data_IF_549492206469
#
_entry.id   IF_549492206469
#
_cell.length_a   1.000
_cell.length_b   1.000
_cell.length_c   1.000
_cell.angle_alpha   90.00
_cell.angle_beta   90.00
_cell.angle_gamma   90.00
#
_symmetry.space_group_name_H-M   'P 1'
#
loop_
_entity.id
_entity.type
_entity.pdbx_description
1 polymer ?
#
# COMPACT_ATOMS: atom_id res chain seq x y z
N UNK A 1 23.88 -11.01 33.23
CA UNK A 1 23.10 -11.66 32.32
C UNK A 1 22.53 -10.46 31.69
N UNK A 2 23.40 -9.54 30.66
CA UNK A 2 22.69 -8.31 30.98
C UNK A 2 22.24 -7.94 29.34
N UNK A 3 23.09 -8.96 28.51
CA UNK A 3 22.98 -8.20 27.33
C UNK A 3 22.27 -8.24 26.32
N UNK A 4 20.95 -9.24 26.22
CA UNK A 4 19.90 -9.24 25.68
C UNK A 4 18.75 -8.29 25.79
N UNK A 5 18.30 -7.44 26.93
CA UNK A 5 17.38 -6.74 27.40
C UNK A 5 18.19 -4.93 26.25
N UNK A 6 18.91 -4.66 26.39
CA UNK A 6 19.69 -3.48 25.82
C UNK A 6 19.81 -3.78 24.09
N UNK A 7 19.80 -4.65 23.60
CA UNK A 7 20.11 -4.59 22.47
C UNK A 7 18.79 -5.04 21.72
N UNK A 8 17.35 -5.54 22.47
CA UNK A 8 15.93 -5.17 21.93
C UNK A 8 15.60 -3.88 22.04
N UNK A 9 15.77 -3.30 23.13
CA UNK A 9 15.54 -1.82 23.40
C UNK A 9 15.96 -1.16 21.90
N UNK A 10 17.21 -1.15 21.59
CA UNK A 10 17.59 -0.11 20.56
C UNK A 10 16.92 -0.76 19.82
N UNK A 11 16.98 -2.27 18.90
CA UNK A 11 16.28 -2.32 17.72
C UNK A 11 14.41 -1.56 17.97
N UNK A 12 13.72 -1.91 18.91
CA UNK A 12 12.56 -1.06 18.82
C UNK A 12 12.65 0.47 18.80
N UNK A 13 13.81 1.27 19.21
CA UNK A 13 13.74 2.43 18.84
C UNK A 13 14.26 2.76 17.76
N UNK A 14 15.09 2.17 17.19
CA UNK A 14 15.18 2.04 15.78
C UNK A 14 14.21 2.01 14.65
N UNK A 15 13.06 0.93 14.85
CA UNK A 15 11.92 0.99 14.75
C UNK A 15 11.26 1.73 14.51
N UNK A 16 11.02 2.70 15.24
CA UNK A 16 10.32 3.82 15.70
C UNK A 16 10.51 4.91 14.94
N UNK A 17 11.96 5.12 14.54
CA UNK A 17 12.92 6.27 13.91
C UNK A 17 12.34 5.39 12.82
N UNK A 18 12.45 4.38 12.10
CA UNK A 18 12.51 4.32 10.50
C UNK A 18 10.79 4.51 10.68
N UNK A 19 9.92 4.21 10.92
CA UNK A 19 8.48 4.32 11.05
C UNK A 19 8.33 6.09 10.60
N UNK A 20 8.80 6.70 11.77
CA UNK A 20 8.57 8.10 11.89
C UNK A 20 9.26 8.68 10.62
N UNK A 21 10.07 8.51 10.11
CA UNK A 21 11.48 8.72 8.87
C UNK A 21 10.19 8.88 7.87
N UNK A 22 9.66 7.44 7.45
CA UNK A 22 8.70 7.04 6.11
C UNK A 22 7.32 7.75 6.65
N UNK A 23 6.96 8.22 7.47
CA UNK A 23 5.67 9.10 8.15
C UNK A 23 5.80 9.90 7.60
N UNK A 24 7.21 11.14 7.58
CA UNK A 24 7.69 12.39 7.53
C UNK A 24 7.44 12.27 5.71
N UNK A 25 8.15 11.46 4.79
CA UNK A 25 8.16 11.05 3.72
C UNK A 25 6.89 10.95 2.88
N UNK A 26 5.85 10.52 3.64
CA UNK A 26 3.99 10.22 2.82
C UNK A 26 3.83 11.23 3.16
N UNK A 27 3.81 12.72 4.23
CA UNK A 27 3.38 13.68 4.42
C UNK A 27 4.36 14.74 3.34
N UNK A 28 5.09 14.34 2.63
CA UNK A 28 6.00 15.59 1.93
C UNK A 28 6.83 16.64 3.13
N UNK A 29 6.51 16.10 4.12
CA UNK A 29 7.37 16.97 4.86
C UNK A 29 8.77 17.05 5.10
N UNK A 30 9.41 18.14 5.65
CA UNK A 30 10.59 18.65 5.12
C UNK A 30 11.58 17.33 6.70
N UNK A 31 12.71 16.67 5.73
CA UNK A 31 13.49 15.35 6.56
C UNK A 31 14.90 16.55 6.69
N UNK A 32 15.00 16.33 7.95
CA UNK A 32 16.32 16.56 8.44
C UNK A 32 17.29 15.26 8.72
N UNK A 33 18.00 15.01 7.73
CA UNK A 33 18.59 13.39 7.62
C UNK A 33 20.08 13.81 8.59
N UNK A 34 20.27 14.88 9.18
CA UNK A 34 21.52 14.69 9.68
C UNK A 34 20.63 14.45 11.07
N UNK A 35 19.70 14.87 11.75
CA UNK A 35 19.16 14.80 13.10
C UNK A 35 18.58 13.64 13.12
N UNK A 36 17.67 12.58 12.37
CA UNK A 36 18.05 11.10 11.86
C UNK A 36 19.65 10.16 12.16
N UNK A 37 20.13 10.75 10.91
CA UNK A 37 22.01 10.40 11.00
C UNK A 37 22.49 10.72 13.04
N UNK A 38 21.89 11.44 13.75
CA UNK A 38 22.21 11.52 14.90
C UNK A 38 21.89 10.75 15.84
N UNK A 39 20.49 10.22 16.08
CA UNK A 39 19.81 9.87 16.48
C UNK A 39 19.98 8.16 16.13
N UNK A 40 20.26 7.74 15.22
CA UNK A 40 20.82 6.20 15.18
C UNK A 40 21.78 6.39 15.36
N UNK A 41 22.85 7.15 15.49
CA UNK A 41 24.66 6.96 16.16
C UNK A 41 24.01 7.14 17.54
N UNK A 42 23.36 7.44 17.86
CA UNK A 42 22.81 7.35 20.01
C UNK A 42 22.51 6.22 19.87
N UNK A 43 22.14 5.27 19.45
CA UNK A 43 21.38 4.07 19.50
C UNK A 43 23.01 2.75 19.32
N UNK A 44 24.01 3.91 18.76
CA UNK A 44 25.01 2.66 19.00
C UNK A 44 25.73 2.35 17.58
N UNK A 45 25.04 2.71 16.70
CA UNK A 45 25.29 2.49 15.40
C UNK A 45 26.61 3.10 14.69
N UNK A 46 27.29 2.11 14.42
CA UNK A 46 28.82 3.16 13.58
C UNK A 46 28.10 3.92 12.32
N UNK A 47 29.59 4.91 11.78
CA UNK A 47 28.83 5.57 10.63
C UNK A 47 28.59 5.40 9.84
N UNK A 48 29.65 3.96 9.16
CA UNK A 48 28.98 3.03 7.91
C UNK A 48 27.67 2.45 8.56
N UNK A 49 27.31 2.17 9.47
CA UNK A 49 26.00 1.49 9.65
C UNK A 49 24.64 2.23 9.56
N UNK A 50 25.00 3.27 10.34
CA UNK A 50 23.94 4.69 9.70
C UNK A 50 23.71 4.99 8.59
N UNK A 51 24.67 4.76 7.34
CA UNK A 51 24.33 5.74 6.30
C UNK A 51 24.18 4.23 5.50
N UNK A 52 24.18 3.04 5.66
CA UNK A 52 23.40 1.71 4.76
C UNK A 52 21.42 1.58 5.57
N UNK A 53 21.64 2.22 7.17
CA UNK A 53 20.54 2.24 7.32
C UNK A 53 19.94 3.26 7.26
N UNK A 54 20.44 4.50 6.54
CA UNK A 54 19.62 5.74 6.30
C UNK A 54 19.23 5.59 4.68
N UNK A 55 20.25 4.75 3.70
CA UNK A 55 19.78 4.32 2.26
C UNK A 55 18.55 3.34 2.37
N UNK A 56 18.59 2.38 3.29
CA UNK A 56 17.85 1.06 3.17
C UNK A 56 15.86 2.14 3.28
N UNK A 57 16.33 2.82 4.34
CA UNK A 57 14.89 3.64 4.89
C UNK A 57 14.26 4.08 3.77
N UNK A 58 15.01 4.83 3.07
CA UNK A 58 15.09 5.70 1.83
C UNK A 58 14.19 5.21 0.69
N UNK A 59 15.13 4.13 0.76
CA UNK A 59 14.40 2.77 -0.42
C UNK A 59 13.41 2.19 0.14
N UNK A 60 13.26 1.76 1.15
CA UNK A 60 11.32 1.17 1.84
C UNK A 60 10.54 2.59 1.54
N UNK A 61 10.89 3.55 1.99
CA UNK A 61 9.79 4.53 1.95
C UNK A 61 9.63 5.30 0.36
N UNK A 62 10.56 5.07 -0.64
CA UNK A 62 9.86 5.15 -1.95
C UNK A 62 9.41 4.23 -2.50
N UNK A 63 9.48 2.81 -2.15
CA UNK A 63 8.95 1.65 -2.27
C UNK A 63 7.22 1.79 -1.15
N UNK A 64 7.10 1.93 -0.40
CA UNK A 64 5.93 2.52 -0.01
C UNK A 64 5.24 3.36 -0.50
N UNK A 65 5.44 4.68 -1.26
CA UNK A 65 5.33 5.78 -1.78
C UNK A 65 4.81 4.98 -3.00
N UNK A 66 5.37 4.38 -4.11
CA UNK A 66 5.22 3.46 -4.99
C UNK A 66 4.19 2.47 -5.05
N UNK A 67 4.12 1.98 -3.91
CA UNK A 67 2.79 0.91 -3.45
C UNK A 67 1.94 1.75 -3.08
N UNK A 68 1.68 3.08 -2.42
CA UNK A 68 0.58 3.63 -2.25
C UNK A 68 0.11 4.32 -3.73
N UNK A 69 0.30 4.89 -4.45
CA UNK A 69 0.08 5.43 -5.61
C UNK A 69 -0.77 4.00 -6.18
N UNK A 70 -0.04 2.79 -6.67
CA UNK A 70 -0.33 1.30 -6.55
C UNK A 70 -2.13 1.17 -6.30
N UNK A 71 -1.99 1.33 -4.95
CA UNK A 71 -3.12 1.10 -4.08
C UNK A 71 -4.31 2.36 -4.81
N UNK A 72 -4.13 3.57 -4.51
CA UNK A 72 -4.72 4.41 -4.95
C UNK A 72 -5.62 4.40 -6.41
N UNK A 73 -4.16 4.25 -7.61
CA UNK A 73 -5.10 3.53 -8.20
C UNK A 73 -6.00 2.23 -8.68
N UNK A 74 -5.71 1.56 -7.76
CA UNK A 74 -6.12 0.07 -7.78
C UNK A 74 -7.43 0.34 -7.23
N UNK A 75 -7.63 1.01 -5.92
CA UNK A 75 -9.13 1.53 -5.57
C UNK A 75 -9.92 2.15 -6.23
N UNK A 76 -9.10 2.82 -7.04
CA UNK A 76 -9.90 3.90 -8.28
C UNK A 76 -10.70 2.86 -9.19
N UNK A 77 -9.66 2.09 -9.58
CA UNK A 77 -10.12 0.92 -10.17
C UNK A 77 -11.46 -0.16 -10.10
N UNK A 78 -10.95 -0.48 -8.42
CA UNK A 78 -12.39 -1.02 -8.00
C UNK A 78 -13.56 -0.17 -8.06
N UNK A 79 -13.36 0.82 -7.50
CA UNK A 79 -14.62 1.58 -7.36
C UNK A 79 -15.44 2.07 -9.15
N UNK A 80 -14.63 2.43 -10.08
CA UNK A 80 -15.61 2.69 -11.55
C UNK A 80 -15.75 1.06 -11.76
N UNK A 81 -15.14 0.20 -11.35
CA UNK A 81 -15.18 -0.98 -11.86
C UNK A 81 -16.94 -1.42 -11.49
N UNK A 82 -17.07 -1.42 -9.85
CA UNK A 82 -18.54 -1.54 -9.39
C UNK A 82 -19.84 -0.19 -10.14
N UNK A 83 -18.86 0.84 -10.15
CA UNK A 83 -20.02 1.94 -10.53
C UNK A 83 -20.46 1.28 -11.81
N UNK A 84 -19.50 0.59 -12.85
CA UNK A 84 -19.82 0.14 -14.43
C UNK A 84 -21.10 -1.03 -14.23
N UNK A 85 -20.35 -1.59 -13.07
CA UNK A 85 -21.60 -2.76 -13.20
C UNK A 85 -22.68 -2.74 -12.52
N UNK A 86 -22.79 -2.10 -11.34
CA UNK A 86 -24.29 -1.43 -10.90
C UNK A 86 -24.90 -0.55 -12.16
N UNK A 87 -23.98 0.21 -12.99
CA UNK A 87 -24.96 1.06 -13.79
C UNK A 87 -25.39 -0.24 -14.94
N UNK A 88 -24.41 -1.29 -15.46
CA UNK A 88 -24.91 -2.35 -16.81
C UNK A 88 -26.69 -3.08 -15.67
N UNK A 89 -26.38 -3.15 -14.57
CA UNK A 89 -27.26 -4.32 -13.55
C UNK A 89 -28.89 -3.20 -13.77
N UNK A 90 -28.72 -1.77 -13.58
CA UNK A 90 -29.45 -1.39 -13.15
C UNK A 90 -30.38 -0.95 -15.18
N UNK A 91 -29.34 -0.65 -16.32
CA UNK A 91 -30.06 -0.37 -17.73
C UNK A 91 -30.68 -2.31 -17.89
N UNK A 92 -30.12 -3.22 -17.20
CA UNK A 92 -31.00 -4.47 -17.97
C UNK A 92 -32.13 -4.60 -16.95
N UNK A 93 -32.31 -4.21 -15.99
CA UNK A 93 -33.39 -3.98 -14.89
C UNK A 93 -34.45 -3.04 -15.96
N UNK A 94 -33.76 -1.80 -15.79
CA UNK A 94 -34.97 -0.95 -17.22
C UNK A 94 -35.02 -1.18 -17.97
N UNK A 95 -34.18 -2.07 -19.07
CA UNK A 95 -34.70 -2.95 -20.48
C UNK A 95 -35.76 -3.88 -20.16
N UNK A 96 -35.82 -4.89 -18.82
CA UNK A 96 -36.23 -6.00 -18.54
C UNK A 96 -38.22 -4.86 -18.26
N UNK A 97 -38.27 -4.28 -18.08
CA UNK A 97 -39.18 -3.04 -17.18
C UNK A 97 -40.07 -2.59 -18.36
N UNK A 98 -39.12 -2.73 -19.81
CA UNK A 98 -40.15 -1.77 -21.11
C UNK A 98 -39.46 -0.28 -21.25
N UNK A 99 -38.56 0.31 -20.34
CA UNK A 99 -38.46 1.53 -20.12
C UNK A 99 -37.25 1.75 -21.29
N UNK A 100 -36.80 0.76 -21.83
CA UNK A 100 -36.37 1.02 -23.43
C UNK A 100 -36.22 -0.25 -24.43
N UNK A 101 -37.10 0.11 -25.28
CA UNK A 101 -37.33 -0.91 -26.68
C UNK A 101 -35.80 -0.94 -27.38
N UNK A 102 -34.92 -1.84 -26.22
CA UNK A 102 -33.79 -2.32 -27.08
C UNK A 102 -33.73 -3.94 -27.52
N UNK A 103 -33.23 -4.58 -29.01
CA UNK A 103 -33.70 -5.45 -29.74
C UNK A 103 -32.82 -6.81 -28.97
N UNK A 104 -33.23 -8.04 -28.94
CA UNK A 104 -32.53 -9.04 -28.24
C UNK A 104 -30.97 -9.32 -28.21
N UNK A 105 -30.42 -8.55 -29.20
CA UNK A 105 -28.86 -8.02 -29.67
C UNK A 105 -28.04 -7.32 -27.88
N UNK A 106 -28.89 -6.91 -27.45
CA UNK A 106 -28.47 -6.00 -26.32
C UNK A 106 -28.09 -5.82 -24.63
N UNK A 107 -29.10 -7.52 -25.05
CA UNK A 107 -28.76 -8.78 -23.53
C UNK A 107 -27.52 -8.65 -23.33
N UNK A 108 -26.79 -9.29 -23.86
CA UNK A 108 -25.35 -9.90 -24.20
C UNK A 108 -24.31 -8.81 -23.63
N UNK A 109 -24.77 -7.63 -24.14
CA UNK A 109 -23.66 -6.54 -23.28
C UNK A 109 -23.67 -6.30 -21.99
N UNK A 110 -25.06 -6.26 -21.00
CA UNK A 110 -24.69 -5.97 -19.71
C UNK A 110 -24.12 -6.65 -18.81
N UNK A 111 -24.34 -8.39 -19.38
CA UNK A 111 -23.87 -9.62 -18.81
C UNK A 111 -21.94 -9.30 -18.57
N UNK A 112 -21.70 -9.18 -19.93
CA UNK A 112 -20.33 -9.15 -20.59
C UNK A 112 -19.74 -8.21 -19.27
N UNK A 113 -20.04 -7.06 -19.17
CA UNK A 113 -19.74 -5.73 -18.77
C UNK A 113 -20.07 -6.10 -16.88
N UNK A 114 -20.69 -6.76 -16.54
CA UNK A 114 -20.52 -6.87 -15.17
C UNK A 114 -19.77 -7.97 -14.91
N UNK A 115 -19.36 -8.91 -15.66
CA UNK A 115 -18.38 -10.18 -15.52
C UNK A 115 -17.58 -9.47 -15.69
N UNK A 116 -16.67 -8.85 -16.57
CA UNK A 116 -15.58 -8.01 -16.64
C UNK A 116 -15.23 -6.84 -15.44
N UNK A 117 -16.11 -6.28 -14.88
CA UNK A 117 -16.03 -5.13 -13.93
C UNK A 117 -16.18 -6.53 -12.39
N UNK A 118 -16.46 -7.50 -12.10
CA UNK A 118 -16.06 -7.74 -11.28
C UNK A 118 -15.16 -8.72 -11.28
N UNK A 119 -14.22 -9.38 -12.23
CA UNK A 119 -12.90 -9.68 -12.59
C UNK A 119 -11.78 -8.67 -12.32
N UNK A 120 -11.99 -7.62 -13.00
CA UNK A 120 -11.22 -6.46 -12.49
C UNK A 120 -10.91 -5.90 -10.78
N UNK A 121 -12.40 -5.98 -10.12
CA UNK A 121 -12.54 -5.87 -8.65
C UNK A 121 -11.74 -6.54 -8.34
N UNK A 122 -11.68 -8.15 -8.52
CA UNK A 122 -11.26 -9.31 -7.68
C UNK A 122 -9.45 -9.21 -8.09
N UNK A 123 -9.36 -8.69 -8.89
CA UNK A 123 -7.71 -8.32 -9.47
C UNK A 123 -7.09 -7.56 -8.74
N UNK A 124 -8.34 -5.97 -8.22
CA UNK A 124 -7.54 -4.66 -7.61
C UNK A 124 -7.52 -5.19 -5.90
N UNK A 125 -8.66 -5.78 -5.37
CA UNK A 125 -8.37 -6.60 -3.93
C UNK A 125 -7.17 -7.68 -3.84
N UNK A 126 -6.84 -8.10 -4.76
CA UNK A 126 -5.45 -8.74 -4.52
C UNK A 126 -4.59 -8.16 -4.23
N UNK A 127 -4.23 -6.83 -5.45
CA UNK A 127 -3.14 -6.18 -5.31
C UNK A 127 -3.36 -5.40 -4.08
N UNK A 128 -4.28 -5.06 -3.54
CA UNK A 128 -4.46 -3.93 -1.88
C UNK A 128 -4.19 -5.17 -0.93
N UNK A 129 -4.07 -6.25 -0.89
CA UNK A 129 -4.03 -7.44 0.26
C UNK A 129 -2.38 -7.75 0.09
N UNK A 130 -1.93 -7.38 -1.70
CA UNK A 130 -0.29 -8.19 -1.64
C UNK A 130 0.70 -6.34 -0.72
N UNK A 131 -0.11 -5.49 -0.95
CA UNK A 131 1.02 -4.37 0.16
C UNK A 131 0.79 -4.33 1.26
N UNK A 132 -0.32 -4.85 1.70
CA UNK A 132 -0.57 -4.90 3.38
C UNK A 132 0.38 -5.77 3.69
N UNK A 133 0.29 -6.87 2.74
CA UNK A 133 1.46 -8.12 3.62
C UNK A 133 3.08 -7.48 3.07
N UNK A 134 3.13 -6.75 2.44
CA UNK A 134 4.16 -6.06 2.35
C UNK A 134 5.01 -5.40 3.36
N UNK A 135 4.31 -4.60 3.94
CA UNK A 135 4.04 -3.54 5.19
C UNK A 135 4.19 -4.66 6.27
N UNK A 136 3.47 -5.83 6.11
CA UNK A 136 3.71 -6.39 7.67
C UNK A 136 5.53 -7.43 7.28
N UNK A 137 5.72 -7.74 6.47
CA UNK A 137 7.23 -8.03 6.32
C UNK A 137 8.30 -7.25 6.07
N UNK A 138 7.84 -6.02 6.08
CA UNK A 138 9.05 -5.03 6.11
C UNK A 138 9.10 -4.82 7.87
N UNK A 139 8.67 -4.84 9.04
CA UNK A 139 8.14 -4.71 10.27
C UNK A 139 9.34 -6.24 10.96
N UNK A 140 9.08 -7.32 10.31
CA UNK A 140 9.61 -8.07 10.61
C UNK A 140 10.98 -8.36 10.12
N UNK A 141 11.13 -7.81 8.87
CA UNK A 141 12.71 -7.66 8.40
C UNK A 141 13.52 -6.85 9.12
N UNK A 142 13.08 -5.47 9.65
CA UNK A 142 13.66 -4.24 10.65
C UNK A 142 13.68 -4.53 12.08
N UNK A 143 12.41 -6.11 12.67
CA UNK A 143 12.60 -6.51 14.24
C UNK A 143 13.33 -7.29 14.46
N UNK A 144 14.95 -7.98 12.87
CA UNK A 144 15.80 -8.68 12.77
C UNK A 144 17.57 -7.88 13.09
N UNK A 145 17.27 -6.68 13.14
CA UNK A 145 17.75 -6.11 12.98
C UNK A 145 18.52 -5.74 14.84
N UNK A 146 19.64 -6.78 14.89
CA UNK A 146 20.22 -6.65 16.23
C UNK A 146 22.00 -6.32 16.43
#
# INVERSE_FOLDING_TARGET
MDGILDSNLSSHELIELVEEYIAKKRENAPIETAQFRQRIRKLGYSEDQTQDILIEIDDDADKELLAGIGIKRAKQRLVSSLIIGFAGIAFSIAGALGLFSFGTGILIIPFGIVGAAFITAGKAYAEIGLVEKRKKRRRLKHDGWN
#
